data_IF_292868079220
#
_entry.id   IF_292868079220
#
_cell.length_a   1.000
_cell.length_b   1.000
_cell.length_c   1.000
_cell.angle_alpha   90.00
_cell.angle_beta   90.00
_cell.angle_gamma   90.00
#
_symmetry.space_group_name_H-M   'P 1'
#
loop_
_entity.id
_entity.type
_entity.pdbx_description
1 polymer ?
#
# COMPACT_ATOMS: atom_id res chain seq x y z
N UNK A 1 -29.17 -3.66 4.46
CA UNK A 1 -27.84 -2.72 4.93
C UNK A 1 -27.08 -1.93 4.42
N UNK A 2 -26.80 -2.12 3.13
CA UNK A 2 -26.39 -1.68 1.75
C UNK A 2 -27.27 -0.43 1.34
N UNK A 3 -28.50 -0.39 1.37
CA UNK A 3 -28.89 0.69 0.82
C UNK A 3 -29.64 1.61 1.38
N UNK A 4 -29.30 1.77 2.80
CA UNK A 4 -28.99 2.84 3.71
C UNK A 4 -27.66 3.62 3.98
N UNK A 5 -26.83 3.59 3.99
CA UNK A 5 -25.52 3.79 3.99
C UNK A 5 -25.00 4.69 2.87
N UNK A 6 -25.69 4.36 1.71
CA UNK A 6 -25.69 5.09 0.17
C UNK A 6 -25.96 6.51 -0.12
N UNK A 7 -26.84 7.06 0.19
CA UNK A 7 -28.26 8.16 0.16
C UNK A 7 -27.62 9.13 1.12
N UNK A 8 -27.52 8.93 2.38
CA UNK A 8 -27.26 10.07 3.36
C UNK A 8 -25.80 10.59 3.82
N UNK A 9 -24.87 9.51 3.91
CA UNK A 9 -23.88 9.60 4.21
C UNK A 9 -22.51 9.97 3.15
N UNK A 10 -22.43 9.93 1.92
CA UNK A 10 -21.33 10.06 1.16
C UNK A 10 -21.21 11.47 0.85
N UNK A 11 -22.52 12.15 0.84
CA UNK A 11 -22.66 14.01 0.48
C UNK A 11 -21.90 14.69 1.52
N UNK A 12 -22.70 14.31 2.80
CA UNK A 12 -21.82 14.75 4.65
C UNK A 12 -20.32 14.45 4.55
N UNK A 13 -20.19 13.34 4.33
CA UNK A 13 -18.39 13.30 4.17
C UNK A 13 -17.71 13.68 3.28
N UNK A 14 -18.31 14.40 1.66
CA UNK A 14 -17.42 15.59 0.97
C UNK A 14 -17.69 16.60 1.34
N UNK A 15 -18.40 16.78 2.03
CA UNK A 15 -18.98 18.13 2.67
C UNK A 15 -17.89 18.44 4.03
N UNK A 16 -18.00 17.65 4.51
CA UNK A 16 -16.77 17.56 5.94
C UNK A 16 -15.38 17.41 5.30
N UNK A 17 -15.18 16.69 4.15
CA UNK A 17 -13.83 17.20 3.79
C UNK A 17 -13.46 18.04 2.82
N UNK A 18 -14.55 19.05 2.31
CA UNK A 18 -14.32 20.29 2.03
C UNK A 18 -14.35 20.42 0.40
N UNK A 19 -15.42 19.68 0.08
CA UNK A 19 -14.86 19.09 -1.75
C UNK A 19 -16.08 20.50 -2.12
N UNK A 20 -15.65 21.31 -3.16
CA UNK A 20 -16.06 22.60 -3.62
C UNK A 20 -18.10 22.09 -4.52
N UNK A 21 -18.62 23.20 -3.97
CA UNK A 21 -19.94 22.49 -4.46
C UNK A 21 -20.36 22.51 -6.09
N UNK A 22 -19.25 22.97 -6.98
CA UNK A 22 -19.81 22.65 -8.46
C UNK A 22 -18.66 21.29 -8.35
N UNK A 23 -17.96 20.77 -8.12
CA UNK A 23 -17.73 19.54 -8.09
C UNK A 23 -18.40 18.25 -7.14
N UNK A 24 -18.39 18.84 -5.68
CA UNK A 24 -19.74 17.49 -5.24
C UNK A 24 -20.78 16.27 -5.86
N UNK A 25 -21.38 17.11 -6.71
CA UNK A 25 -21.78 16.32 -7.55
C UNK A 25 -21.84 14.69 -8.19
N UNK A 26 -20.58 15.36 -9.48
CA UNK A 26 -19.91 14.69 -10.02
C UNK A 26 -19.49 13.34 -8.80
N UNK A 27 -18.98 13.95 -8.05
CA UNK A 27 -17.95 13.14 -6.80
C UNK A 27 -18.74 12.39 -6.14
N UNK A 28 -20.34 12.57 -5.71
CA UNK A 28 -20.95 11.17 -5.26
C UNK A 28 -21.66 10.52 -6.58
N UNK A 29 -21.50 10.98 -7.51
CA UNK A 29 -22.23 10.36 -8.80
C UNK A 29 -20.61 8.86 -9.01
N UNK A 30 -19.27 9.72 -9.22
CA UNK A 30 -18.03 8.79 -9.21
C UNK A 30 -17.87 7.90 -8.07
N UNK A 31 -18.08 8.39 -7.01
CA UNK A 31 -18.50 7.22 -5.40
C UNK A 31 -19.11 6.28 -5.60
N UNK A 32 -20.64 6.47 -5.65
CA UNK A 32 -21.71 5.81 -6.26
C UNK A 32 -21.11 4.38 -6.97
N UNK A 33 -20.93 4.63 -8.21
CA UNK A 33 -20.51 4.00 -9.41
C UNK A 33 -19.27 3.25 -8.67
N UNK A 34 -17.73 3.75 -8.00
CA UNK A 34 -16.82 2.91 -7.35
C UNK A 34 -17.17 2.24 -6.77
N UNK A 35 -18.14 2.36 -5.82
CA UNK A 35 -18.86 1.04 -4.82
C UNK A 35 -19.01 0.17 -5.34
N UNK A 36 -19.80 0.13 -6.28
CA UNK A 36 -20.63 -0.86 -7.26
C UNK A 36 -19.56 -1.88 -7.62
N UNK A 37 -18.43 -1.54 -7.40
CA UNK A 37 -17.09 -1.59 -8.30
C UNK A 37 -16.13 -2.85 -7.09
N UNK A 38 -16.42 -2.45 -6.29
CA UNK A 38 -15.89 -2.74 -4.91
C UNK A 38 -15.66 -4.38 -4.94
N UNK A 39 -16.87 -4.93 -5.14
CA UNK A 39 -16.61 -6.76 -4.64
C UNK A 39 -15.90 -7.18 -5.87
N UNK A 40 -15.75 -6.85 -7.20
CA UNK A 40 -14.87 -7.11 -7.80
C UNK A 40 -13.35 -6.60 -8.09
N UNK A 41 -12.94 -5.80 -7.81
CA UNK A 41 -11.75 -5.34 -6.79
C UNK A 41 -11.32 -6.19 -5.69
N UNK A 42 -11.98 -6.34 -4.72
CA UNK A 42 -11.55 -7.02 -3.80
C UNK A 42 -11.15 -9.02 -4.16
N UNK A 43 -12.40 -9.47 -5.39
CA UNK A 43 -12.26 -11.07 -5.97
C UNK A 43 -11.21 -10.80 -6.42
N UNK A 44 -10.70 -9.73 -7.71
CA UNK A 44 -9.31 -9.68 -8.42
C UNK A 44 -8.08 -9.82 -7.13
N UNK A 45 -8.22 -8.88 -5.92
CA UNK A 45 -7.22 -8.78 -5.06
C UNK A 45 -6.92 -9.89 -4.33
N UNK A 46 -7.75 -10.66 -3.88
CA UNK A 46 -7.77 -12.18 -3.38
C UNK A 46 -7.60 -12.97 -4.10
N UNK A 47 -7.90 -12.95 -5.27
CA UNK A 47 -7.77 -14.39 -6.36
C UNK A 47 -5.89 -14.17 -6.84
N UNK A 48 -5.40 -12.86 -7.10
CA UNK A 48 -4.30 -12.83 -7.03
C UNK A 48 -3.44 -12.63 -6.44
N UNK A 49 -3.35 -12.85 -4.62
CA UNK A 49 -2.93 -12.99 -3.44
C UNK A 49 -2.63 -14.81 -3.57
N UNK A 50 -4.09 -15.45 -3.80
CA UNK A 50 -4.11 -16.87 -3.76
C UNK A 50 -2.96 -17.28 -4.66
N UNK A 51 -2.89 -16.58 -5.96
CA UNK A 51 -1.94 -17.39 -7.42
C UNK A 51 -0.32 -16.51 -6.89
N UNK A 52 -0.11 -15.22 -6.32
CA UNK A 52 1.14 -14.97 -5.81
C UNK A 52 1.37 -16.18 -5.02
N UNK A 53 0.86 -16.55 -3.69
CA UNK A 53 1.09 -17.31 -2.92
C UNK A 53 1.65 -18.76 -3.43
N UNK A 54 0.66 -19.12 -4.21
CA UNK A 54 1.67 -20.52 -5.02
C UNK A 54 2.51 -20.13 -6.04
N UNK A 55 3.08 -18.86 -6.32
CA UNK A 55 4.16 -18.68 -6.84
C UNK A 55 4.00 -18.39 -8.38
N UNK A 56 2.46 -18.14 -8.74
CA UNK A 56 2.14 -17.84 -9.66
C UNK A 56 1.87 -16.21 -9.90
N UNK A 57 2.77 -16.12 -10.90
CA UNK A 57 2.85 -14.30 -10.70
C UNK A 57 2.87 -13.70 -11.73
N UNK A 58 2.66 -14.75 -12.94
CA UNK A 58 2.62 -14.05 -14.40
C UNK A 58 1.12 -14.26 -15.15
N UNK A 59 0.27 -15.02 -14.52
CA UNK A 59 -1.24 -14.71 -14.57
C UNK A 59 -1.97 -13.53 -13.82
N UNK A 60 -1.35 -13.13 -12.57
CA UNK A 60 -2.44 -12.12 -12.44
C UNK A 60 -1.55 -10.65 -13.26
N UNK A 61 -0.05 -10.94 -13.77
CA UNK A 61 0.27 -9.82 -13.95
C UNK A 61 -0.36 -9.75 -15.40
N UNK A 62 -0.67 -10.65 -16.22
CA UNK A 62 -1.34 -10.68 -17.33
C UNK A 62 -2.82 -10.00 -17.01
N UNK A 63 -3.27 -10.68 -16.39
CA UNK A 63 -4.86 -10.34 -16.02
C UNK A 63 -5.29 -8.75 -15.93
N UNK A 64 -4.00 -8.08 -15.17
CA UNK A 64 -3.56 -6.43 -15.31
C UNK A 64 -3.78 -5.96 -16.04
N UNK A 65 -2.69 -6.50 -16.76
CA UNK A 65 -2.13 -6.00 -18.53
C UNK A 65 -3.66 -5.51 -19.08
N UNK A 66 -4.74 -6.89 -19.34
CA UNK A 66 -5.66 -6.68 -19.94
C UNK A 66 -6.54 -5.88 -19.71
N UNK A 67 -6.73 -5.79 -18.20
CA UNK A 67 -7.65 -5.06 -17.49
C UNK A 67 -7.08 -3.64 -17.63
N UNK A 68 -6.21 -2.78 -17.97
CA UNK A 68 -5.43 -1.44 -17.78
C UNK A 68 -5.59 -1.30 -19.68
N UNK A 69 -5.25 -1.93 -20.27
CA UNK A 69 -5.84 -1.97 -21.88
C UNK A 69 -7.07 -1.59 -21.93
N UNK A 70 -8.28 -2.56 -21.03
CA UNK A 70 -9.51 -2.42 -21.41
C UNK A 70 -9.84 -1.33 -20.59
N UNK A 71 -8.81 -0.89 -19.62
CA UNK A 71 -9.11 0.21 -18.96
C UNK A 71 -9.33 1.58 -20.02
N UNK A 72 -8.08 1.45 -20.36
CA UNK A 72 -7.53 3.10 -21.27
C UNK A 72 -8.76 2.96 -22.28
N UNK A 73 -8.94 1.96 -23.15
CA UNK A 73 -10.20 1.62 -24.30
C UNK A 73 -11.19 2.66 -23.96
N UNK A 74 -11.79 1.84 -22.56
CA UNK A 74 -13.45 2.18 -22.22
C UNK A 74 -12.96 3.70 -21.69
N UNK A 75 -12.41 4.45 -21.81
CA UNK A 75 -12.19 5.72 -21.15
C UNK A 75 -12.29 6.37 -22.75
N UNK A 76 -11.67 6.26 -23.86
CA UNK A 76 -11.55 6.87 -24.60
C UNK A 76 -12.72 6.48 -25.39
N UNK A 77 -13.63 5.46 -25.39
CA UNK A 77 -14.78 5.25 -25.90
C UNK A 77 -16.05 5.98 -24.85
N UNK A 78 -15.75 5.67 -23.46
CA UNK A 78 -16.93 6.02 -22.91
C UNK A 78 -16.96 8.01 -22.67
N UNK A 79 -15.34 8.33 -22.72
CA UNK A 79 -15.40 9.84 -22.16
C UNK A 79 -15.08 10.77 -23.13
N UNK A 80 -14.45 9.74 -24.53
CA UNK A 80 -14.29 11.03 -25.71
C UNK A 80 -15.60 10.97 -26.47
N UNK A 81 -15.97 9.42 -27.02
CA UNK A 81 -16.88 9.51 -27.99
C UNK A 81 -18.65 9.68 -27.23
N UNK A 82 -19.05 9.05 -26.33
CA UNK A 82 -20.26 9.05 -25.61
C UNK A 82 -20.04 10.42 -24.63
N UNK A 83 -18.95 11.21 -24.38
CA UNK A 83 -19.28 12.18 -23.18
C UNK A 83 -19.77 11.90 -22.22
N UNK A 84 -19.60 11.42 -21.34
CA UNK A 84 -20.07 10.71 -20.44
C UNK A 84 -19.70 11.54 -19.12
N UNK A 85 -18.48 12.11 -19.10
CA UNK A 85 -16.94 12.75 -17.90
C UNK A 85 -17.05 11.66 -16.96
N UNK A 86 -17.23 11.97 -15.93
CA UNK A 86 -16.23 11.21 -14.28
C UNK A 86 -17.56 10.28 -14.48
N UNK A 87 -18.60 10.05 -14.68
CA UNK A 87 -19.46 8.73 -15.23
C UNK A 87 -18.72 7.69 -15.89
N UNK A 88 -18.27 8.16 -16.96
CA UNK A 88 -17.50 7.15 -17.90
C UNK A 88 -16.14 6.73 -17.32
N UNK A 89 -15.39 7.45 -16.70
CA UNK A 89 -14.15 7.16 -16.24
C UNK A 89 -14.53 5.63 -14.81
N UNK A 90 -15.60 6.53 -13.86
CA UNK A 90 -16.28 5.20 -13.33
C UNK A 90 -16.44 4.27 -13.97
N UNK A 91 -17.44 4.12 -14.74
CA UNK A 91 -17.85 2.76 -15.78
C UNK A 91 -16.48 2.26 -16.24
N UNK A 92 -15.92 2.78 -17.03
CA UNK A 92 -14.57 1.99 -17.50
C UNK A 92 -13.92 1.42 -16.53
N UNK A 93 -13.23 2.25 -14.99
CA UNK A 93 -12.49 1.41 -13.78
C UNK A 93 -13.63 -0.23 -13.21
N UNK A 94 -15.09 0.46 -13.34
CA UNK A 94 -15.71 -0.98 -12.50
C UNK A 94 -15.51 -1.97 -13.87
N UNK A 95 -15.58 -1.85 -15.18
CA UNK A 95 -16.04 -2.94 -16.05
C UNK A 95 -13.98 -3.58 -15.96
N UNK A 96 -13.38 -2.47 -15.74
CA UNK A 96 -12.34 -3.00 -15.75
C UNK A 96 -11.57 -4.21 -14.74
N UNK A 97 -12.14 -4.01 -13.77
CA UNK A 97 -12.24 -5.00 -12.75
C UNK A 97 -12.88 -5.97 -12.11
N UNK A 98 -13.95 -6.29 -13.77
CA UNK A 98 -15.25 -6.75 -13.47
C UNK A 98 -14.12 -7.62 -14.38
N UNK A 99 -13.47 -7.54 -15.06
CA UNK A 99 -13.04 -8.36 -16.05
C UNK A 99 -11.33 -9.49 -15.44
N UNK A 100 -10.96 -8.06 -15.04
CA UNK A 100 -9.85 -8.58 -14.12
C UNK A 100 -10.75 -9.95 -13.21
N UNK A 101 -11.13 -9.89 -12.31
CA UNK A 101 -12.21 -10.65 -11.45
C UNK A 101 -12.89 -11.77 -11.90
N UNK A 102 -13.29 -11.63 -13.06
CA UNK A 102 -13.28 -12.78 -14.05
C UNK A 102 -12.85 -13.55 -14.39
N UNK A 103 -11.15 -13.17 -15.01
CA UNK A 103 -10.47 -14.09 -15.23
C UNK A 103 -9.67 -14.13 -14.34
N UNK A 104 -9.71 -13.48 -13.42
CA UNK A 104 -8.76 -14.77 -12.23
C UNK A 104 -9.54 -15.75 -11.28
N UNK A 105 -10.91 -15.22 -11.72
CA UNK A 105 -11.86 -16.85 -10.65
C UNK A 105 -11.95 -18.02 -11.72
N UNK A 106 -11.83 -17.83 -13.20
CA UNK A 106 -11.58 -18.48 -13.78
C UNK A 106 -10.40 -19.31 -13.91
N UNK A 107 -9.45 -18.49 -13.63
CA UNK A 107 -8.26 -19.65 -13.42
C UNK A 107 -8.15 -20.53 -12.15
N UNK A 108 -8.63 -19.92 -11.31
CA UNK A 108 -9.06 -20.56 -9.35
C UNK A 108 -9.49 -21.62 -10.15
N UNK A 109 -11.08 -21.69 -11.00
CA UNK A 109 -11.82 -22.77 -10.89
C UNK A 109 -11.10 -23.91 -11.94
N UNK A 110 -10.79 -23.50 -12.99
CA UNK A 110 -9.95 -24.16 -13.75
C UNK A 110 -8.47 -25.16 -13.70
N UNK A 111 -8.19 -24.61 -12.49
CA UNK A 111 -7.18 -25.30 -11.85
C UNK A 111 -6.84 -26.55 -11.54
N UNK A 112 -5.97 -27.56 -11.90
CA UNK A 112 -5.98 -29.18 -11.16
C UNK A 112 -5.18 -28.87 -9.77
N UNK A 113 -4.76 -28.06 -9.24
CA UNK A 113 -4.20 -27.52 -7.80
C UNK A 113 -4.97 -28.07 -6.45
N UNK A 114 -4.10 -27.89 -5.42
CA UNK A 114 -4.83 -27.91 -4.29
C UNK A 114 -5.35 -26.45 -3.66
N UNK A 115 -5.39 -25.30 -4.68
CA UNK A 115 -6.05 -23.79 -4.95
C UNK A 115 -7.27 -23.89 -5.84
N UNK A 116 -7.72 -25.09 -6.12
CA UNK A 116 -9.10 -24.98 -7.31
C UNK A 116 -10.07 -24.57 -6.49
N UNK A 117 -10.81 -23.60 -6.99
CA UNK A 117 -11.99 -22.71 -6.31
C UNK A 117 -13.23 -24.16 -7.11
N UNK A 118 -13.65 -23.99 -5.82
CA UNK A 118 -15.01 -25.07 -6.28
C UNK A 118 -16.22 -24.48 -5.46
N UNK A 119 -17.08 -23.74 -6.19
CA UNK A 119 -18.12 -23.04 -5.96
C UNK A 119 -19.11 -23.18 -5.13
N UNK A 120 -19.31 -25.03 -5.17
CA UNK A 120 -20.54 -25.53 -4.94
C UNK A 120 -20.06 -25.89 -3.25
N UNK A 121 -18.84 -25.98 -2.80
CA UNK A 121 -17.96 -26.23 -1.78
C UNK A 121 -17.78 -25.11 -1.11
N UNK A 122 -18.11 -24.28 -1.70
CA UNK A 122 -18.44 -22.69 -0.81
C UNK A 122 -18.80 -22.68 0.85
N UNK A 123 -17.97 -22.52 2.05
CA UNK A 123 -18.32 -22.79 3.41
C UNK A 123 -17.90 -21.97 4.22
N UNK A 124 -18.06 -20.98 5.00
CA UNK A 124 -17.22 -20.51 6.21
C UNK A 124 -17.06 -21.09 7.24
N UNK A 125 -16.03 -21.16 7.43
CA UNK A 125 -15.33 -21.99 8.87
C UNK A 125 -14.59 -21.20 9.23
N UNK A 126 -15.13 -21.09 10.99
CA UNK A 126 -14.61 -20.11 11.85
C UNK A 126 -12.95 -19.91 11.75
N UNK A 127 -12.35 -20.96 11.81
CA UNK A 127 -11.41 -21.53 12.26
C UNK A 127 -9.96 -20.79 11.02
N UNK A 128 -10.26 -20.96 9.91
CA UNK A 128 -10.20 -19.90 8.99
C UNK A 128 -9.94 -18.79 8.70
N UNK A 129 -11.15 -17.91 9.18
CA UNK A 129 -12.08 -16.98 9.05
C UNK A 129 -11.41 -16.33 10.19
N UNK A 130 -11.12 -16.72 11.79
CA UNK A 130 -10.71 -16.15 12.58
C UNK A 130 -8.42 -15.91 12.44
N UNK A 131 -8.05 -16.92 11.56
CA UNK A 131 -6.99 -16.51 11.38
C UNK A 131 -6.68 -15.23 9.71
N UNK A 132 -8.07 -15.20 9.04
CA UNK A 132 -7.37 -14.05 8.07
C UNK A 132 -8.27 -12.79 8.84
N UNK A 133 -8.74 -12.60 9.76
CA UNK A 133 -8.82 -11.36 10.57
C UNK A 133 -7.60 -11.11 11.50
N UNK A 134 -7.22 -11.95 12.44
CA UNK A 134 -5.70 -12.14 12.95
C UNK A 134 -4.66 -11.15 12.54
N UNK A 135 -5.01 -11.66 10.66
CA UNK A 135 -3.68 -10.88 10.39
C UNK A 135 -4.39 -9.88 9.53
N UNK A 136 -5.57 -9.73 8.86
CA UNK A 136 -5.97 -8.55 8.05
C UNK A 136 -6.56 -7.30 9.02
N UNK A 137 -7.29 -7.42 10.08
CA UNK A 137 -7.55 -6.43 10.96
C UNK A 137 -6.55 -5.49 11.73
N UNK A 138 -5.07 -6.26 11.61
CA UNK A 138 -4.30 -5.14 12.15
C UNK A 138 -3.34 -4.58 10.71
N UNK A 139 -3.53 -5.45 10.29
CA UNK A 139 -3.12 -4.67 8.75
C UNK A 139 -3.86 -3.62 7.92
N UNK A 140 -5.05 -4.31 8.25
CA UNK A 140 -5.76 -2.53 8.00
C UNK A 140 -5.72 -1.23 8.49
N UNK A 141 -5.89 -1.67 10.19
CA UNK A 141 -5.93 -0.72 10.94
C UNK A 141 -4.52 0.09 10.60
N UNK A 142 -3.30 -0.43 10.55
CA UNK A 142 -2.10 -0.32 10.65
C UNK A 142 -2.38 0.87 9.46
N UNK A 143 -2.65 0.68 8.03
CA UNK A 143 -2.83 1.48 6.89
C UNK A 143 -3.51 2.40 7.17
N UNK A 144 -4.81 2.54 7.81
CA UNK A 144 -5.34 3.48 7.75
C UNK A 144 -5.25 4.42 8.71
N UNK A 145 -4.04 4.29 9.86
CA UNK A 145 -3.35 5.11 10.85
C UNK A 145 -2.24 5.84 10.21
N UNK A 146 -1.60 5.09 9.28
CA UNK A 146 -0.35 5.75 9.01
C UNK A 146 -0.88 6.62 7.24
N UNK A 147 -1.91 6.25 6.88
CA UNK A 147 -2.56 7.50 6.57
C UNK A 147 -3.28 8.53 6.31
N UNK A 148 -4.02 8.28 7.83
CA UNK A 148 -4.19 9.47 8.87
C UNK A 148 -2.79 10.35 9.08
N UNK A 149 -1.81 9.76 9.97
CA UNK A 149 -0.13 10.49 9.62
C UNK A 149 -0.01 11.41 8.65
N UNK A 150 -0.47 10.72 7.21
CA UNK A 150 0.02 11.26 5.56
C UNK A 150 -1.11 12.84 5.86
N UNK A 151 -2.20 12.33 6.41
CA UNK A 151 -3.48 13.64 5.90
C UNK A 151 -2.86 14.35 6.75
N UNK A 152 -2.25 14.43 8.12
CA UNK A 152 -2.06 15.73 8.73
C UNK A 152 -1.19 16.34 8.75
N UNK A 153 -0.32 15.29 8.24
CA UNK A 153 1.37 16.29 7.08
C UNK A 153 1.20 16.61 6.11
N UNK A 154 0.31 16.57 5.33
CA UNK A 154 -0.59 17.15 4.18
C UNK A 154 -0.89 18.51 4.25
N UNK A 155 -1.81 18.46 5.79
CA UNK A 155 -2.24 19.56 6.89
C UNK A 155 -1.22 20.83 6.99
N UNK A 156 0.32 20.33 7.71
CA UNK A 156 0.54 21.15 7.71
C UNK A 156 1.28 21.64 6.62
N UNK A 157 1.34 20.62 5.09
CA UNK A 157 1.92 21.55 4.47
C UNK A 157 1.39 22.48 3.72
N UNK A 158 -0.10 22.21 3.82
CA UNK A 158 -0.71 23.30 3.18
C UNK A 158 -1.10 24.65 4.19
N UNK A 159 -0.16 24.64 5.29
CA UNK A 159 0.13 26.17 5.78
C UNK A 159 1.45 26.66 5.24
N UNK A 160 1.71 26.43 4.50
CA UNK A 160 2.99 27.27 3.50
C UNK A 160 2.61 27.70 2.26
N UNK A 161 1.28 27.54 1.76
CA UNK A 161 0.65 28.19 1.02
C UNK A 161 0.79 27.01 -0.75
N UNK A 162 -0.56 27.55 -1.86
CA UNK A 162 -0.43 27.06 -2.50
C UNK A 162 0.44 26.31 -3.40
N UNK A 163 1.91 27.05 -3.44
CA UNK A 163 2.25 26.79 -4.13
C UNK A 163 3.59 25.44 -3.72
N UNK A 164 3.86 25.53 -2.54
CA UNK A 164 4.02 24.50 -1.50
C UNK A 164 3.27 22.98 -1.29
N UNK A 165 1.84 23.16 -1.33
CA UNK A 165 1.33 22.33 -2.15
C UNK A 165 1.67 21.94 -3.01
N UNK A 166 1.23 22.54 -4.39
CA UNK A 166 1.62 21.92 -5.71
C UNK A 166 3.09 21.14 -5.69
N UNK A 167 4.00 21.86 -4.94
CA UNK A 167 5.30 21.19 -4.95
C UNK A 167 5.20 19.95 -4.02
N UNK A 168 4.60 19.67 -3.20
CA UNK A 168 4.41 18.82 -2.39
C UNK A 168 3.67 17.50 -2.73
N UNK A 169 2.62 17.88 -4.07
CA UNK A 169 1.90 17.09 -4.52
C UNK A 169 2.62 16.21 -5.73
N UNK A 170 3.49 17.00 -6.32
CA UNK A 170 4.19 16.70 -7.70
C UNK A 170 5.65 15.94 -6.76
N UNK A 171 5.79 16.41 -5.81
CA UNK A 171 7.08 15.46 -5.06
C UNK A 171 6.59 13.98 -4.66
N UNK A 172 4.94 14.20 -4.18
CA UNK A 172 4.03 12.88 -3.56
C UNK A 172 3.90 11.65 -4.71
N UNK A 173 3.76 12.63 -6.00
CA UNK A 173 3.46 11.50 -7.02
C UNK A 173 4.97 10.38 -7.46
N UNK A 174 6.06 11.20 -7.27
CA UNK A 174 7.28 10.48 -7.25
C UNK A 174 7.74 9.54 -6.59
N UNK A 175 7.54 9.99 -5.14
CA UNK A 175 7.55 9.17 -4.16
C UNK A 175 6.69 8.04 -4.06
N UNK A 176 5.59 8.30 -4.45
CA UNK A 176 4.23 6.84 -4.88
C UNK A 176 5.20 5.77 -5.42
N UNK A 177 6.08 6.04 -6.89
CA UNK A 177 6.55 5.12 -7.87
C UNK A 177 7.61 4.34 -7.09
N UNK A 178 8.57 5.02 -6.32
CA UNK A 178 9.53 4.43 -5.49
C UNK A 178 8.76 3.59 -4.42
N UNK A 179 7.48 4.16 -3.53
CA UNK A 179 6.78 3.06 -2.47
C UNK A 179 6.60 1.95 -3.51
N UNK A 180 5.81 2.07 -4.21
CA UNK A 180 5.36 1.20 -4.91
C UNK A 180 6.25 -0.01 -5.80
N UNK A 181 7.36 0.19 -6.00
CA UNK A 181 8.64 -0.41 -6.23
C UNK A 181 9.02 -0.87 -5.13
N UNK A 182 9.07 -0.43 -3.97
CA UNK A 182 9.31 -1.07 -2.46
C UNK A 182 8.71 -1.98 -1.79
N UNK A 183 7.58 -1.51 -2.26
CA UNK A 183 6.37 -2.51 -1.57
C UNK A 183 6.32 -3.79 -2.31
N UNK A 184 6.72 -4.31 -3.78
CA UNK A 184 6.72 -5.10 -4.47
C UNK A 184 7.67 -5.93 -3.69
N UNK A 185 8.62 -5.64 -3.53
CA UNK A 185 9.56 -6.61 -2.55
C UNK A 185 9.06 -6.91 -1.22
N UNK A 186 8.36 -6.39 -0.54
CA UNK A 186 7.90 -6.36 0.35
C UNK A 186 6.94 -7.40 0.53
N UNK A 187 6.02 -7.25 -0.64
CA UNK A 187 5.06 -8.11 -0.82
C UNK A 187 5.82 -9.98 -1.52
N UNK A 188 6.66 -9.87 -1.83
CA UNK A 188 7.72 -10.93 -2.61
C UNK A 188 8.04 -11.38 -1.23
N UNK A 189 8.98 -10.57 -0.34
CA UNK A 189 9.41 -11.16 0.76
C UNK A 189 7.73 -11.81 1.83
N UNK A 190 6.82 -11.47 1.94
CA UNK A 190 6.13 -12.04 2.55
C UNK A 190 5.43 -13.25 1.82
N UNK A 191 5.21 -13.46 0.84
CA UNK A 191 4.85 -15.09 0.10
C UNK A 191 6.13 -15.58 0.22
N UNK A 192 7.46 -15.46 0.17
CA UNK A 192 8.42 -16.57 0.20
C UNK A 192 8.79 -16.96 1.36
N UNK A 193 8.62 -15.34 2.90
CA UNK A 193 8.20 -16.43 3.97
C UNK A 193 7.10 -17.03 4.43
N UNK A 194 6.17 -16.62 3.96
CA UNK A 194 5.23 -17.50 4.59
C UNK A 194 5.23 -19.28 4.30
N UNK A 195 5.94 -19.50 2.41
CA UNK A 195 5.94 -20.49 2.27
C UNK A 195 7.55 -21.00 2.71
N UNK A 196 8.37 -20.57 3.31
CA UNK A 196 9.10 -21.07 3.99
C UNK A 196 9.02 -21.50 5.54
N UNK A 197 8.41 -20.62 5.95
CA UNK A 197 7.58 -20.69 7.15
C UNK A 197 6.75 -21.90 7.32
N UNK A 198 6.05 -22.27 6.95
CA UNK A 198 5.03 -23.48 6.63
C UNK A 198 5.50 -24.36 6.09
N UNK A 199 6.63 -24.81 5.55
CA UNK A 199 7.91 -25.66 5.25
C UNK A 199 9.08 -26.14 5.82
N UNK A 200 8.81 -25.31 7.34
CA UNK A 200 9.44 -25.33 8.60
C UNK A 200 11.54 -25.06 7.88
N UNK A 201 11.78 -24.31 7.07
CA UNK A 201 12.40 -23.97 6.04
C UNK A 201 13.16 -22.89 6.71
N UNK A 202 13.11 -22.37 8.06
CA UNK A 202 14.07 -21.07 8.89
C UNK A 202 15.33 -20.55 7.84
N UNK A 203 16.01 -20.97 7.86
CA UNK A 203 17.69 -20.66 7.20
C UNK A 203 17.50 -19.97 6.21
N UNK A 204 15.94 -20.92 5.55
CA UNK A 204 15.93 -20.32 3.92
C UNK A 204 14.95 -18.45 3.90
N UNK A 205 14.13 -18.82 4.89
CA UNK A 205 13.24 -17.69 5.23
C UNK A 205 14.14 -16.27 5.68
N UNK A 206 14.97 -16.80 6.35
CA UNK A 206 16.31 -15.89 7.01
C UNK A 206 17.24 -15.12 5.57
N UNK A 207 17.57 -15.97 4.40
CA UNK A 207 18.25 -15.86 3.57
C UNK A 207 17.32 -15.12 2.45
N UNK A 208 15.96 -15.31 2.74
CA UNK A 208 15.14 -14.52 1.81
C UNK A 208 14.87 -13.21 2.16
N UNK A 209 14.88 -12.94 3.43
CA UNK A 209 14.91 -11.14 4.24
C UNK A 209 16.38 -10.89 4.18
N UNK A 210 17.25 -11.34 3.81
CA UNK A 210 18.47 -10.75 3.59
C UNK A 210 18.34 -10.30 2.21
N UNK A 211 18.21 -11.31 1.27
CA UNK A 211 17.87 -10.86 -0.47
C UNK A 211 17.17 -9.80 -0.46
N UNK A 212 15.94 -9.63 -0.15
CA UNK A 212 15.42 -9.06 -0.01
C UNK A 212 15.63 -7.65 0.70
N UNK A 213 16.10 -7.30 1.81
CA UNK A 213 16.75 -6.14 2.44
C UNK A 213 18.10 -5.61 1.11
N UNK A 214 18.70 -6.46 0.70
CA UNK A 214 19.56 -6.43 -0.38
C UNK A 214 18.72 -5.69 -1.60
N UNK A 215 17.54 -5.78 -2.17
CA UNK A 215 16.51 -5.64 -3.12
C UNK A 215 16.88 -3.92 -2.88
N UNK A 216 15.90 -4.44 -1.81
CA UNK A 216 14.96 -3.03 -1.24
C UNK A 216 16.25 -2.05 -1.29
N UNK A 217 17.06 -1.50 -0.95
CA UNK A 217 18.14 -1.02 -0.51
C UNK A 217 19.12 -0.74 -1.50
N UNK A 218 18.69 -1.31 -3.38
CA UNK A 218 19.67 -1.45 -4.63
C UNK A 218 18.53 -0.76 -5.49
N UNK A 219 17.13 -1.16 -4.62
CA UNK A 219 15.69 -0.22 -6.07
C UNK A 219 15.79 0.91 -5.10
N UNK A 220 16.07 1.35 -4.02
CA UNK A 220 15.59 2.40 -3.79
C UNK A 220 16.62 3.43 -3.44
N UNK A 221 17.60 2.97 -3.53
CA UNK A 221 18.75 3.85 -4.11
C UNK A 221 19.24 3.90 -5.91
N UNK A 222 18.99 2.96 -6.53
CA UNK A 222 19.08 3.52 -7.45
C UNK A 222 17.70 4.19 -8.00
N UNK A 223 16.24 4.57 -7.45
CA UNK A 223 15.23 5.15 -7.95
C UNK A 223 15.44 6.58 -6.89
N UNK A 224 15.86 6.72 -6.04
CA UNK A 224 16.33 7.24 -5.29
C UNK A 224 17.42 8.69 -5.35
N UNK A 225 18.32 8.30 -6.09
CA UNK A 225 19.74 9.20 -6.85
C UNK A 225 18.86 9.52 -8.04
N UNK A 226 18.46 8.42 -9.00
CA UNK A 226 17.80 9.09 -10.36
C UNK A 226 16.91 10.17 -9.67
N UNK A 227 15.56 10.31 -8.81
CA UNK A 227 14.83 10.66 -8.57
C UNK A 227 15.11 12.01 -8.29
N UNK A 228 16.18 12.55 -7.52
CA UNK A 228 17.47 13.88 -6.89
C UNK A 228 18.14 14.30 -7.81
N UNK A 229 18.78 13.29 -9.26
CA UNK A 229 19.34 13.98 -10.24
C UNK A 229 18.58 14.51 -11.30
N UNK A 230 17.54 14.02 -11.22
CA UNK A 230 16.59 14.80 -12.56
C UNK A 230 15.50 15.13 -12.26
N UNK A 231 15.72 15.76 -10.89
CA UNK A 231 14.51 15.75 -9.82
C UNK A 231 13.72 17.62 -10.81
N UNK A 232 14.77 17.87 -11.10
CA UNK A 232 13.61 19.54 -11.69
C UNK A 232 12.97 18.78 -13.43
N UNK A 233 13.67 17.91 -14.17
CA UNK A 233 12.87 17.48 -15.35
C UNK A 233 11.70 16.39 -14.92
N UNK A 234 12.14 15.51 -13.95
CA UNK A 234 10.75 14.52 -13.40
C UNK A 234 9.62 15.71 -12.84
N UNK A 235 10.04 16.55 -12.38
CA UNK A 235 9.02 17.68 -11.29
C UNK A 235 8.18 18.60 -12.95
N UNK A 236 8.97 18.57 -13.78
CA UNK A 236 8.91 19.80 -14.80
C UNK A 236 7.58 18.84 -15.92
N UNK A 237 7.30 17.83 -15.67
CA UNK A 237 6.57 17.26 -15.86
C UNK A 237 5.08 17.41 -15.59
N UNK A 238 4.76 17.37 -14.18
CA UNK A 238 4.05 18.05 -13.34
C UNK A 238 3.28 19.71 -13.57
N UNK A 239 4.56 21.12 -13.32
CA UNK A 239 4.58 21.89 -13.39
C UNK A 239 5.51 22.44 -13.99
N UNK A 240 5.16 24.03 -15.01
CA UNK A 240 6.09 24.90 -15.47
C UNK A 240 6.62 25.53 -14.38
N UNK A 241 6.19 25.90 -13.20
CA UNK A 241 6.70 27.25 -12.55
C UNK A 241 7.76 26.66 -11.61
N UNK A 242 9.11 27.32 -11.39
CA UNK A 242 9.69 26.73 -10.87
C UNK A 242 10.23 27.08 -9.88
N UNK A 243 9.15 27.74 -8.94
CA UNK A 243 8.95 27.38 -7.33
C UNK A 243 8.39 26.66 -7.02
N UNK A 244 7.19 26.36 -7.43
CA UNK A 244 6.71 24.81 -7.08
C UNK A 244 7.92 23.65 -7.34
N UNK A 245 8.10 23.39 -8.19
CA UNK A 245 9.45 22.63 -8.72
C UNK A 245 10.73 23.12 -7.17
N UNK A 246 11.28 24.21 -6.91
CA UNK A 246 11.88 24.27 -6.01
C UNK A 246 11.08 23.74 -4.86
N UNK A 247 10.24 24.08 -4.26
CA UNK A 247 9.64 23.24 -3.02
C UNK A 247 10.00 22.01 -3.21
N UNK A 248 8.94 21.17 -4.56
CA UNK A 248 9.33 19.89 -5.05
C UNK A 248 10.83 19.47 -4.76
N UNK A 249 11.98 19.99 -5.12
CA UNK A 249 13.08 19.58 -4.42
C UNK A 249 13.70 19.38 -3.58
N UNK A 250 13.59 20.34 -2.61
CA UNK A 250 13.27 20.73 -1.14
C UNK A 250 12.83 19.07 -0.62
N UNK A 251 11.72 18.33 -1.23
CA UNK A 251 11.49 17.41 -0.45
C UNK A 251 12.01 16.61 -0.65
N UNK A 252 11.97 16.22 -1.88
CA UNK A 252 13.08 15.36 -3.19
C UNK A 252 14.30 15.13 -1.89
N UNK A 253 15.01 16.44 -2.02
CA UNK A 253 16.47 16.07 -1.40
C UNK A 253 16.62 15.30 -0.06
N UNK A 254 15.29 15.53 1.13
CA UNK A 254 15.14 15.06 2.22
C UNK A 254 14.46 13.46 2.06
N UNK A 255 14.02 13.25 1.35
CA UNK A 255 13.00 12.14 1.04
C UNK A 255 13.84 10.89 0.23
N UNK A 256 14.17 11.48 -1.07
CA UNK A 256 14.42 10.35 -2.13
C UNK A 256 15.70 9.21 -1.77
N UNK A 257 16.67 9.73 -1.17
CA UNK A 257 17.96 9.36 -0.77
C UNK A 257 18.03 8.25 0.63
N UNK A 258 17.05 9.04 1.81
CA UNK A 258 16.63 7.96 2.78
C UNK A 258 15.63 7.39 2.60
N UNK A 259 15.24 6.88 1.37
CA UNK A 259 13.53 6.19 1.18
C UNK A 259 13.94 4.58 1.41
N UNK A 260 15.01 4.39 1.16
CA UNK A 260 15.76 2.77 1.41
C UNK A 260 15.41 2.52 3.07
N UNK A 261 15.12 3.17 3.69
CA UNK A 261 15.02 3.28 5.05
C UNK A 261 13.12 3.04 5.06
N UNK A 262 12.14 3.44 4.20
CA UNK A 262 10.81 2.75 4.31
C UNK A 262 11.01 1.53 4.07
N UNK A 263 11.53 1.05 3.03
CA UNK A 263 11.35 -0.54 2.52
C UNK A 263 11.81 -0.74 3.94
N UNK A 264 13.20 -0.51 4.26
CA UNK A 264 13.46 -1.63 5.69
C UNK A 264 12.42 -1.79 6.63
N UNK A 265 11.47 -0.71 6.79
CA UNK A 265 10.45 -0.58 7.99
C UNK A 265 9.30 -1.32 7.32
N UNK A 266 9.41 -1.80 5.85
CA UNK A 266 8.26 -2.20 5.56
C UNK A 266 8.54 -3.94 5.42
N UNK A 267 9.57 -4.11 5.44
CA UNK A 267 9.98 -5.86 5.18
C UNK A 267 9.96 -6.40 6.32
N UNK A 268 10.00 -5.91 7.51
CA UNK A 268 10.06 -7.03 9.04
C UNK A 268 8.55 -7.12 9.10
N UNK A 269 7.92 -6.08 9.29
CA UNK A 269 6.17 -6.23 9.38
C UNK A 269 5.86 -7.10 8.07
N UNK A 270 6.13 -7.10 6.59
CA UNK A 270 6.16 -8.19 5.79
C UNK A 270 6.25 -9.74 6.35
N UNK A 271 7.17 -10.01 6.71
CA UNK A 271 8.40 -11.36 7.03
C UNK A 271 7.43 -11.66 8.35
N UNK A 272 6.97 -10.54 9.37
CA UNK A 272 6.52 -11.36 10.84
C UNK A 272 4.61 -11.72 10.39
N UNK A 273 4.18 -10.52 9.27
CA UNK A 273 2.84 -11.17 8.42
C UNK A 273 2.99 -12.62 8.12
N UNK A 274 3.87 -12.69 7.05
CA UNK A 274 4.23 -13.98 6.82
C UNK A 274 4.79 -15.42 7.47
N UNK A 275 4.81 -14.93 8.80
CA UNK A 275 4.57 -16.10 10.14
C UNK A 275 3.25 -16.29 10.61
N UNK A 276 2.25 -15.23 10.27
CA UNK A 276 1.38 -15.50 11.13
C UNK A 276 0.71 -14.53 12.27
N UNK A 277 1.97 -13.72 12.27
CA UNK A 277 2.26 -12.74 13.03
C UNK A 277 2.17 -10.89 13.03
N UNK A 278 0.73 -10.23 12.92
CA UNK A 278 0.64 -8.94 12.42
C UNK A 278 0.24 -8.00 13.52
N UNK A 279 -0.03 -8.59 15.23
CA UNK A 279 -0.34 -7.92 15.75
C UNK A 279 0.13 -6.94 16.71
N UNK A 280 1.41 -7.51 16.78
CA UNK A 280 2.82 -6.62 17.59
C UNK A 280 3.55 -5.89 16.45
N UNK A 281 4.12 -6.02 15.36
CA UNK A 281 4.06 -5.15 14.30
C UNK A 281 3.31 -3.93 13.75
N UNK A 282 1.68 -4.79 14.17
CA UNK A 282 0.82 -3.24 13.76
C UNK A 282 1.08 -2.46 14.75
N UNK A 283 1.28 -2.56 16.18
CA UNK A 283 1.27 -1.67 17.34
C UNK A 283 2.57 -0.93 16.83
N UNK A 284 3.69 -1.59 16.60
CA UNK A 284 5.14 -1.26 16.39
C UNK A 284 5.44 0.18 15.23
N UNK A 285 4.68 -0.11 13.85
CA UNK A 285 4.21 0.99 13.17
C UNK A 285 3.29 1.79 14.00
N UNK A 286 2.59 1.78 14.18
CA UNK A 286 1.89 2.60 14.73
C UNK A 286 2.51 3.51 16.20
N UNK A 287 3.06 2.82 16.67
CA UNK A 287 4.00 3.98 17.99
C UNK A 287 5.20 4.75 17.18
N UNK A 288 6.17 3.74 16.54
CA UNK A 288 7.32 4.24 16.01
C UNK A 288 7.33 5.26 14.92
N UNK A 289 5.96 5.34 13.61
CA UNK A 289 5.48 6.02 12.54
C UNK A 289 4.70 7.17 12.88
N UNK A 290 3.71 6.68 13.35
CA UNK A 290 2.54 7.62 13.24
C UNK A 290 2.86 8.76 14.69
N UNK A 291 3.25 8.05 15.95
CA UNK A 291 2.90 8.22 17.19
C UNK A 291 4.91 9.67 17.26
N UNK A 292 6.06 9.18 16.65
CA UNK A 292 6.88 9.72 16.26
C UNK A 292 6.48 11.30 15.58
N UNK A 293 5.56 11.31 14.26
CA UNK A 293 5.54 11.68 13.65
C UNK A 293 4.05 13.09 14.41
N UNK A 294 3.10 12.68 15.09
CA UNK A 294 2.49 13.31 15.62
C UNK A 294 3.31 14.19 16.60
N UNK A 295 4.43 13.61 17.58
CA UNK A 295 5.08 14.56 18.47
C UNK A 295 5.97 15.40 17.35
N UNK A 296 6.38 15.12 16.57
CA UNK A 296 7.15 16.16 15.23
C UNK A 296 6.21 17.21 15.04
N UNK A 297 5.19 17.10 14.76
CA UNK A 297 4.10 17.97 14.17
C UNK A 297 3.91 19.24 15.34
N UNK A 298 3.11 18.67 16.44
CA UNK A 298 2.65 19.13 17.52
C UNK A 298 3.71 19.85 18.25
N UNK A 299 5.30 19.22 18.60
CA UNK A 299 6.13 19.42 19.68
C UNK A 299 7.23 20.08 18.71
N UNK A 300 8.17 19.91 17.80
CA UNK A 300 9.05 20.45 16.96
C UNK A 300 8.86 21.28 15.72
N UNK A 301 7.34 21.29 14.88
CA UNK A 301 7.15 21.85 14.18
C UNK A 301 6.58 23.34 14.18
N UNK A 302 6.02 23.60 15.26
CA UNK A 302 5.30 24.73 15.85
C UNK A 302 6.51 25.72 15.89
N UNK A 303 7.55 25.22 16.64
CA UNK A 303 9.01 26.21 17.07
C UNK A 303 9.74 26.36 16.03
N UNK A 304 10.04 25.65 15.31
CA UNK A 304 10.70 25.75 13.62
C UNK A 304 9.69 25.65 12.38
N UNK A 305 8.86 26.41 12.17
CA UNK A 305 7.91 26.37 10.80
C UNK A 305 9.18 26.48 9.53
N UNK A 306 9.64 25.21 9.01
CA UNK A 306 10.21 25.14 7.76
C UNK A 306 10.06 23.64 6.98
N UNK A 307 9.41 23.31 5.72
CA UNK A 307 9.23 22.20 4.80
C UNK A 307 10.23 21.01 5.17
N UNK A 308 11.96 21.79 5.34
CA UNK A 308 13.27 20.80 6.15
C UNK A 308 12.63 20.26 7.27
N UNK A 309 12.04 21.13 8.02
CA UNK A 309 12.18 20.11 9.40
C UNK A 309 10.88 19.49 9.41
N UNK A 310 9.82 19.34 8.72
CA UNK A 310 8.90 19.07 8.49
C UNK A 310 9.18 17.48 8.14
N UNK A 311 9.53 17.51 6.48
CA UNK A 311 10.15 16.34 5.90
C UNK A 311 11.14 15.64 7.07
N UNK A 312 12.10 16.35 7.27
CA UNK A 312 13.17 15.58 8.23
C UNK A 312 11.89 14.60 9.29
N UNK A 313 10.94 14.81 9.31
CA UNK A 313 10.15 14.01 10.14
C UNK A 313 10.03 12.40 9.94
N UNK A 314 10.20 12.11 8.40
CA UNK A 314 9.84 10.88 7.45
C UNK A 314 11.45 9.91 7.55
N UNK A 315 12.24 10.48 7.30
CA UNK A 315 13.77 9.09 8.14
C UNK A 315 13.54 9.05 9.23
N UNK A 316 13.69 9.85 9.95
CA UNK A 316 13.58 10.33 11.74
C UNK A 316 12.69 8.53 12.15
N UNK A 317 11.13 9.32 11.56
CA UNK A 317 10.27 8.11 11.81
C UNK A 317 10.65 6.65 11.51
N UNK A 318 11.27 6.33 10.35
CA UNK A 318 11.49 5.15 9.78
C UNK A 318 12.51 4.61 10.60
N UNK A 319 13.63 5.10 10.74
CA UNK A 319 14.69 4.70 11.52
C UNK A 319 14.45 4.04 13.58
N UNK A 320 13.90 4.95 13.70
CA UNK A 320 12.98 4.39 14.85
C UNK A 320 12.24 3.05 14.59
N UNK A 321 11.24 3.16 13.98
CA UNK A 321 10.55 1.99 13.64
C UNK A 321 11.14 1.27 13.05
N UNK A 322 12.35 1.02 12.29
CA UNK A 322 13.04 0.21 11.45
C UNK A 322 13.63 -0.87 13.33
N UNK A 323 14.55 0.25 14.22
CA UNK A 323 14.91 -0.22 15.58
C UNK A 323 13.96 -1.35 15.76
N UNK A 324 12.68 -0.56 16.43
CA UNK A 324 11.65 -1.61 16.66
C UNK A 324 11.10 -2.64 16.17
N UNK A 325 11.08 -2.85 15.17
CA UNK A 325 10.74 -3.75 14.35
C UNK A 325 11.59 -5.14 14.26
N UNK A 326 12.62 -4.42 13.85
CA UNK A 326 14.40 -5.45 14.18
C UNK A 326 14.16 -6.23 15.29
N UNK A 327 14.15 -5.34 16.67
CA UNK A 327 14.16 -6.13 18.06
C UNK A 327 12.89 -6.83 18.08
N UNK A 328 11.87 -7.06 17.29
CA UNK A 328 10.85 -7.80 17.38
C UNK A 328 10.65 -8.41 16.45
N UNK A 329 11.56 -8.83 15.36
CA UNK A 329 11.74 -9.76 14.58
C UNK A 329 12.67 -10.57 15.36
N UNK A 330 13.22 -10.12 15.73
CA UNK A 330 14.51 -10.81 16.97
C UNK A 330 13.89 -12.09 17.95
N UNK A 331 12.70 -11.32 18.53
CA UNK A 331 12.16 -11.95 19.60
C UNK A 331 11.41 -13.14 19.29
N UNK A 332 10.03 -12.58 18.19
CA UNK A 332 9.34 -14.06 17.22
C UNK A 332 10.27 -14.87 17.09
N UNK A 333 11.28 -14.35 16.03
CA UNK A 333 12.22 -15.33 15.37
C UNK A 333 12.61 -16.64 16.49
N UNK A 334 13.12 -16.20 17.24
CA UNK A 334 13.57 -17.10 18.80
C UNK A 334 12.72 -17.65 19.53
N UNK A 335 10.98 -17.32 19.45
CA UNK A 335 10.18 -17.53 20.13
C UNK A 335 9.50 -18.79 19.28
N UNK A 336 9.44 -18.53 18.06
CA UNK A 336 8.74 -19.47 16.62
C UNK A 336 9.60 -20.70 16.19
N UNK A 337 11.02 -20.36 16.41
CA UNK A 337 11.78 -21.51 16.86
C UNK A 337 12.21 -22.36 17.89
N UNK A 338 11.75 -21.70 19.13
CA UNK A 338 11.71 -22.81 20.18
C UNK A 338 10.72 -23.26 20.02
N UNK A 339 9.49 -22.82 19.88
CA UNK A 339 7.96 -23.68 19.55
C UNK A 339 8.31 -24.57 18.66
N UNK A 340 9.04 -24.78 17.53
CA UNK A 340 8.83 -25.56 16.66
C UNK A 340 9.89 -26.49 17.17
N UNK A 341 10.78 -26.62 17.52
CA UNK A 341 11.52 -27.67 18.08
C UNK A 341 10.86 -28.32 19.02
N UNK A 342 10.12 -28.05 20.00
CA UNK A 342 9.77 -28.42 21.15
C UNK A 342 8.44 -29.35 20.71
N UNK A 343 7.17 -28.69 19.19
CA UNK A 343 6.78 -29.61 18.25
C UNK A 343 7.25 -30.83 17.78
N UNK A 344 8.63 -30.59 17.54
CA UNK A 344 9.61 -31.77 16.59
C UNK A 344 9.50 -32.92 17.68
N UNK A 345 10.18 -32.72 18.65
CA UNK A 345 10.80 -33.34 19.75
C UNK A 345 9.53 -33.84 20.87
N UNK A 346 8.27 -34.05 20.51
CA UNK A 346 6.81 -34.07 21.01
C UNK A 346 6.85 -35.36 19.97
N UNK A 347 6.94 -35.39 18.95
CA UNK A 347 6.53 -36.27 17.94
C UNK A 347 7.37 -38.09 17.25
N UNK A 348 8.62 -37.41 18.37
CA UNK A 348 10.04 -38.46 18.48
C UNK A 348 9.81 -39.37 19.61
#
# INVERSE_FOLDING_TARGET
MLHGFRRLELPTALEILGTPEDVIGLSVLYMRIYFLGMPFFMLYNYGAAILRAVGDTKRPLLFLIISGVTNAALNVVLVVCVHLDVAGVAIATVISQLISSVLVLSCLMRSESSYRLHLAKLKIRGDYLKQIFQVGIPAGIQSTVINLSNALLQSSVNSFGATAMAGYTAANNILSFMYVSVNSVTQACMSFTSQNYSAGKFKRMDRVLGDCLIFTVITAGVMGTFAYAFGPQVLGVYTEEEEVIRYGMEILSITTIPYFLCGIMDLFPGSLRGMGHSGVPMILSVLGTVGTRLIWIFGVFPQHRSLYVLFISYPASWFITIVMQVLCFYFVRKKVWAAKVSEKNRKI
#
